data_IF_531448261828
#
_entry.id   IF_531448261828
#
_cell.length_a   1.000
_cell.length_b   1.000
_cell.length_c   1.000
_cell.angle_alpha   90.00
_cell.angle_beta   90.00
_cell.angle_gamma   90.00
#
_symmetry.space_group_name_H-M   'P 1'
#
loop_
_entity.id
_entity.type
_entity.pdbx_description
1 polymer ?
#
# COMPACT_ATOMS: atom_id res chain seq x y z
N UNK A 1 -10.42 27.81 8.14
CA UNK A 1 -11.52 27.10 7.70
C UNK A 1 -9.90 25.58 7.48
N UNK A 2 -10.97 24.70 8.01
CA UNK A 2 -9.62 23.45 7.60
C UNK A 2 -9.41 22.95 6.39
N UNK A 3 -8.29 22.79 5.83
CA UNK A 3 -7.83 22.52 4.45
C UNK A 3 -8.09 20.88 4.44
N UNK A 4 -9.04 19.61 3.82
CA UNK A 4 -8.47 18.59 3.78
C UNK A 4 -7.42 18.61 2.42
N UNK A 5 -6.96 17.71 3.16
CA UNK A 5 -5.95 17.25 1.88
C UNK A 5 -5.38 15.68 2.49
N UNK A 6 -5.53 14.57 0.72
CA UNK A 6 -5.00 13.28 1.08
C UNK A 6 -3.63 13.10 0.86
N UNK A 7 -2.99 12.30 2.28
CA UNK A 7 -1.56 12.24 2.32
C UNK A 7 -1.27 10.94 2.64
N UNK A 8 -2.33 10.15 1.69
CA UNK A 8 -1.64 8.79 1.72
C UNK A 8 -2.78 7.72 1.16
N UNK A 9 -2.38 6.22 0.56
CA UNK A 9 -3.20 5.27 -0.37
C UNK A 9 -2.68 4.29 0.78
N UNK A 10 -3.50 3.37 0.97
CA UNK A 10 -3.41 2.13 1.90
C UNK A 10 -3.50 1.11 0.94
N UNK A 11 -2.59 0.02 0.71
CA UNK A 11 -2.50 -1.36 0.23
C UNK A 11 -2.64 -2.45 0.92
N UNK A 12 -3.33 -3.30 0.81
CA UNK A 12 -3.91 -4.49 1.63
C UNK A 12 -2.79 -4.99 0.75
N UNK A 13 -1.98 -6.48 1.72
CA UNK A 13 -0.81 -7.77 1.21
C UNK A 13 -1.08 -8.75 2.30
N UNK A 14 -0.63 -10.03 1.65
CA UNK A 14 -0.34 -11.27 2.35
C UNK A 14 1.05 -11.03 3.08
N UNK A 15 1.85 -10.07 2.39
CA UNK A 15 3.39 -10.14 2.67
C UNK A 15 3.87 -8.04 2.60
N UNK A 16 3.58 -7.16 3.96
CA UNK A 16 3.73 -6.24 3.84
C UNK A 16 5.48 -5.80 3.59
N UNK A 17 6.61 -6.58 4.38
CA UNK A 17 7.47 -6.30 4.02
C UNK A 17 7.63 -6.47 2.58
N UNK A 18 7.73 -7.68 1.62
CA UNK A 18 8.28 -7.60 0.75
C UNK A 18 7.63 -6.92 -0.49
N UNK A 19 6.43 -6.25 -0.28
CA UNK A 19 5.54 -5.44 -1.34
C UNK A 19 6.22 -4.23 -0.63
N UNK A 20 6.67 -3.57 0.41
CA UNK A 20 7.36 -2.62 0.44
C UNK A 20 8.50 -1.87 0.17
N UNK A 21 9.35 -3.34 0.41
CA UNK A 21 10.64 -3.18 -0.82
C UNK A 21 10.92 -3.10 -2.03
N UNK A 22 10.03 -3.72 -2.66
CA UNK A 22 9.38 -3.42 -3.91
C UNK A 22 9.04 -2.67 -4.36
N UNK A 23 8.23 -1.80 -3.83
CA UNK A 23 7.78 -0.43 -3.72
C UNK A 23 8.86 0.60 -3.69
N UNK A 24 9.44 0.43 -2.60
CA UNK A 24 10.53 1.04 -2.60
C UNK A 24 12.02 1.57 -3.29
N UNK A 25 12.13 0.13 -3.48
CA UNK A 25 13.05 -0.34 -4.87
C UNK A 25 12.50 0.42 -6.43
N UNK A 26 11.02 0.26 -6.56
CA UNK A 26 10.73 0.81 -7.86
C UNK A 26 10.40 2.42 -7.62
N UNK A 27 10.18 3.14 -6.89
CA UNK A 27 10.14 4.52 -6.60
C UNK A 27 11.37 5.12 -6.01
N UNK A 28 12.55 4.50 -5.61
CA UNK A 28 13.14 4.83 -5.20
C UNK A 28 13.20 5.91 -3.64
N UNK A 29 12.09 5.49 -3.18
CA UNK A 29 11.60 6.23 -1.86
C UNK A 29 12.08 5.16 -0.48
N UNK A 30 12.55 5.95 0.48
CA UNK A 30 12.43 5.10 1.83
C UNK A 30 11.37 5.11 2.49
N UNK A 31 11.88 3.87 3.57
CA UNK A 31 10.78 3.23 4.43
C UNK A 31 10.54 4.46 5.69
N UNK A 32 9.70 4.98 5.67
CA UNK A 32 9.61 6.77 6.33
C UNK A 32 9.17 6.53 8.02
N UNK A 33 8.23 4.99 7.99
CA UNK A 33 7.59 4.44 9.60
C UNK A 33 7.00 3.39 9.41
N UNK A 34 6.40 2.50 10.37
CA UNK A 34 5.95 1.36 10.23
C UNK A 34 6.20 0.75 11.61
N UNK A 35 5.75 -0.83 12.00
CA UNK A 35 6.48 -2.06 12.58
C UNK A 35 7.44 -2.52 11.98
N UNK A 36 7.74 -2.29 10.83
CA UNK A 36 8.76 -3.20 9.79
C UNK A 36 8.29 -4.53 9.30
N UNK A 37 7.04 -4.74 9.47
CA UNK A 37 6.27 -6.38 9.26
C UNK A 37 4.72 -6.29 8.83
N UNK A 38 3.48 -5.61 9.87
CA UNK A 38 2.59 -6.04 9.86
C UNK A 38 2.19 -4.40 9.28
N UNK A 39 2.83 -3.25 9.25
CA UNK A 39 2.75 -2.07 8.52
C UNK A 39 3.40 -1.24 8.12
N UNK A 40 3.31 -0.83 6.97
CA UNK A 40 5.19 -0.25 6.51
C UNK A 40 4.83 0.87 6.09
N UNK A 41 5.32 2.18 5.89
CA UNK A 41 4.87 4.11 5.31
C UNK A 41 6.40 3.81 4.36
N UNK A 42 5.90 4.37 3.33
CA UNK A 42 7.12 4.82 2.64
C UNK A 42 6.20 6.41 2.09
N UNK A 43 7.29 7.23 1.67
CA UNK A 43 7.06 8.49 1.85
C UNK A 43 8.23 9.21 0.64
N UNK A 44 7.37 9.97 -0.45
CA UNK A 44 7.38 10.83 -1.36
C UNK A 44 8.59 11.25 -0.78
N UNK A 45 9.83 11.69 -1.26
CA UNK A 45 10.75 12.58 -1.23
C UNK A 45 10.61 13.50 -1.28
N UNK A 46 10.00 13.99 -2.76
CA UNK A 46 9.25 15.41 -2.99
C UNK A 46 7.95 15.56 -2.66
N UNK A 47 7.61 15.16 -1.59
CA UNK A 47 6.20 15.55 -0.85
C UNK A 47 5.21 15.41 -1.72
N UNK A 48 3.98 14.31 -1.08
CA UNK A 48 2.71 14.26 -1.69
C UNK A 48 2.20 13.11 -0.83
N UNK A 49 1.73 12.42 -1.40
CA UNK A 49 0.43 11.23 -1.09
C UNK A 49 1.55 9.87 -1.02
N UNK A 50 1.72 9.86 0.16
CA UNK A 50 2.55 8.86 0.69
C UNK A 50 2.11 7.21 0.40
N UNK A 51 2.90 6.11 0.74
CA UNK A 51 2.12 4.81 0.25
C UNK A 51 2.16 3.88 2.02
N UNK A 52 1.27 3.64 2.36
CA UNK A 52 0.63 2.81 3.26
C UNK A 52 0.65 1.33 2.69
N UNK A 53 1.46 -0.12 3.28
CA UNK A 53 1.69 -1.14 3.11
C UNK A 53 0.87 -1.85 4.14
N UNK A 54 -0.38 -2.69 3.80
CA UNK A 54 -0.66 -3.30 5.46
C UNK A 54 -0.74 -4.83 5.31
N UNK A 55 -0.19 -5.57 5.69
CA UNK A 55 -0.14 -7.28 6.50
C UNK A 55 -1.59 -7.47 6.63
N UNK A 56 -2.30 -8.50 6.09
CA UNK A 56 -3.53 -8.65 6.32
C UNK A 56 -3.56 -10.28 6.30
N UNK A 57 -4.00 -10.93 7.40
CA UNK A 57 -3.79 -12.37 7.54
C UNK A 57 -4.57 -13.35 7.08
N UNK A 58 -5.66 -12.81 6.01
CA UNK A 58 -7.24 -13.23 5.43
C UNK A 58 -6.57 -12.57 3.98
N UNK A 59 -5.66 -11.99 3.55
CA UNK A 59 -5.53 -11.41 2.39
C UNK A 59 -5.29 -12.62 1.16
N UNK A 60 -6.55 -11.96 0.50
CA UNK A 60 -6.75 -13.09 -0.81
C UNK A 60 -6.08 -11.98 -2.20
N UNK A 61 -4.89 -12.22 -3.14
CA UNK A 61 -4.55 -11.43 -4.10
C UNK A 61 -6.16 -11.32 -5.34
N UNK A 62 -6.49 -9.85 -5.78
CA UNK A 62 -7.31 -10.03 -7.07
C UNK A 62 -6.89 -10.64 -7.87
N UNK A 63 -7.54 -11.17 -8.72
CA UNK A 63 -7.44 -12.42 -10.33
C UNK A 63 -6.90 -11.00 -11.23
N UNK A 64 -6.18 -11.31 -12.03
CA UNK A 64 -6.01 -10.24 -13.53
C UNK A 64 -5.32 -11.52 -14.56
N UNK A 65 -6.38 -11.78 -15.61
CA UNK A 65 -7.38 -10.77 -16.13
C UNK A 65 -8.55 -11.15 -14.86
N UNK A 66 -9.54 -10.58 -14.76
CA UNK A 66 -11.08 -10.66 -14.24
C UNK A 66 -11.91 -12.03 -14.53
N UNK A 67 -12.14 -12.96 -13.39
CA UNK A 67 -12.66 -13.87 -13.59
C UNK A 67 -14.09 -14.16 -12.50
N UNK A 68 -14.89 -14.38 -13.53
CA UNK A 68 -16.17 -14.38 -12.11
C UNK A 68 -16.19 -15.45 -11.26
N UNK A 69 -16.51 -14.93 -10.17
CA UNK A 69 -16.43 -15.39 -9.04
C UNK A 69 -15.04 -15.23 -8.21
N UNK A 70 -14.05 -14.78 -8.70
CA UNK A 70 -13.02 -14.28 -8.18
C UNK A 70 -12.99 -12.67 -7.75
N UNK A 71 -11.91 -12.92 -7.05
CA UNK A 71 -11.72 -11.31 -6.24
C UNK A 71 -11.44 -10.40 -7.27
N UNK A 72 -12.07 -9.19 -7.66
CA UNK A 72 -11.82 -7.92 -8.55
C UNK A 72 -10.64 -6.91 -8.02
N UNK A 73 -10.25 -6.10 -8.50
CA UNK A 73 -9.82 -4.53 -8.43
C UNK A 73 -10.72 -4.42 -7.44
N UNK A 74 -9.83 -3.97 -6.10
CA UNK A 74 -10.68 -2.96 -4.87
C UNK A 74 -10.11 -1.58 -4.85
N UNK A 75 -11.01 -0.64 -4.20
CA UNK A 75 -10.76 0.83 -3.88
C UNK A 75 -11.96 1.25 -3.00
N UNK A 76 -11.19 1.30 -1.97
CA UNK A 76 -12.17 1.89 -0.76
C UNK A 76 -11.71 3.71 -0.48
N UNK A 77 -12.55 4.22 -0.37
CA UNK A 77 -12.41 6.27 -0.12
C UNK A 77 -13.65 6.77 1.57
#
# INVERSE_FOLDING_TARGET
>A
MTNLRWTGVCLDCADARALADFYADLFGWDIAGGDGKSWIQLRDPGGGVGLNIQGEEWYEPPVWPEQRGALDKMMHF
#
